data_IF_165834290042
#
_entry.id   IF_165834290042
#
_cell.length_a   1.000
_cell.length_b   1.000
_cell.length_c   1.000
_cell.angle_alpha   90.00
_cell.angle_beta   90.00
_cell.angle_gamma   90.00
#
_symmetry.space_group_name_H-M   'P 1'
#
loop_
_entity.id
_entity.type
_entity.pdbx_description
1 polymer ?
#
# COMPACT_ATOMS: atom_id res chain seq x y z
N UNK A 1 -26.41 7.26 7.97
CA UNK A 1 -27.61 8.35 7.32
C UNK A 1 -27.68 8.54 6.34
N UNK A 2 -29.25 7.83 6.08
CA UNK A 2 -30.18 7.77 4.38
C UNK A 2 -29.94 8.98 4.25
N UNK A 3 -29.35 9.64 2.64
CA UNK A 3 -29.24 11.01 2.37
C UNK A 3 -30.44 10.80 1.30
N UNK A 4 -30.99 12.17 0.99
CA UNK A 4 -32.15 11.97 0.50
C UNK A 4 -31.99 12.27 -1.03
N UNK A 5 -32.90 11.91 -1.78
CA UNK A 5 -32.88 11.16 -3.05
C UNK A 5 -32.84 13.47 -3.66
N UNK A 6 -31.84 12.54 -4.72
CA UNK A 6 -32.67 14.25 -5.65
C UNK A 6 -33.68 14.04 -6.63
N UNK A 7 -34.53 15.38 -6.85
CA UNK A 7 -36.12 15.13 -7.35
C UNK A 7 -35.28 15.45 -8.90
N UNK A 8 -36.07 14.45 -9.72
CA UNK A 8 -36.35 14.67 -11.20
C UNK A 8 -35.70 16.30 -11.71
N UNK A 9 -36.71 17.21 -11.21
CA UNK A 9 -36.89 19.11 -10.98
C UNK A 9 -35.23 19.24 -10.65
N UNK A 10 -34.94 18.92 -9.35
CA UNK A 10 -33.21 19.22 -8.70
C UNK A 10 -32.18 18.94 -10.19
N UNK A 11 -32.37 17.57 -10.38
CA UNK A 11 -31.31 16.82 -11.42
C UNK A 11 -31.85 17.96 -12.91
N UNK A 12 -32.50 18.04 -13.24
CA UNK A 12 -32.42 18.80 -14.71
C UNK A 12 -32.46 20.71 -14.82
N UNK A 13 -32.48 21.00 -13.22
CA UNK A 13 -32.27 22.09 -13.28
C UNK A 13 -30.85 22.21 -13.07
N UNK A 14 -29.86 21.12 -12.64
CA UNK A 14 -28.68 21.28 -12.04
C UNK A 14 -28.09 20.99 -13.58
N UNK A 15 -28.66 20.24 -14.80
CA UNK A 15 -28.03 19.91 -15.89
C UNK A 15 -28.02 21.70 -16.33
N UNK A 16 -29.41 21.62 -16.58
CA UNK A 16 -29.50 23.20 -17.34
C UNK A 16 -28.83 24.64 -17.07
N UNK A 17 -28.54 24.11 -15.36
CA UNK A 17 -27.48 25.53 -15.37
C UNK A 17 -25.93 25.31 -15.25
N UNK A 18 -25.57 23.70 -16.21
CA UNK A 18 -24.35 23.28 -16.23
C UNK A 18 -23.94 23.66 -17.64
N UNK A 19 -25.90 23.73 -18.29
CA UNK A 19 -25.31 23.82 -20.15
C UNK A 19 -25.65 25.54 -20.01
N UNK A 20 -25.60 26.19 -19.21
CA UNK A 20 -25.75 27.56 -19.17
C UNK A 20 -24.14 27.84 -18.82
N UNK A 21 -23.86 27.49 -18.02
CA UNK A 21 -22.38 27.65 -17.49
C UNK A 21 -21.27 27.65 -19.04
N UNK A 22 -21.96 26.56 -19.33
CA UNK A 22 -21.06 26.13 -20.76
C UNK A 22 -21.45 26.73 -21.81
N UNK A 23 -22.35 27.06 -21.78
CA UNK A 23 -22.42 28.22 -23.16
C UNK A 23 -21.94 29.75 -22.97
N UNK A 24 -22.49 30.05 -21.82
CA UNK A 24 -21.70 31.36 -21.07
C UNK A 24 -19.97 31.59 -21.66
N UNK A 25 -19.73 30.01 -20.90
CA UNK A 25 -18.08 30.55 -21.13
C UNK A 25 -17.39 30.37 -22.70
N UNK A 26 -18.29 29.95 -23.38
CA UNK A 26 -18.14 29.67 -24.82
C UNK A 26 -18.05 31.07 -25.65
N UNK A 27 -19.46 31.49 -25.51
CA UNK A 27 -20.47 33.00 -26.20
C UNK A 27 -20.36 33.72 -25.35
N UNK A 28 -20.21 33.86 -24.34
CA UNK A 28 -20.09 35.32 -23.56
C UNK A 28 -21.85 35.12 -23.28
N UNK A 29 -22.58 34.64 -23.52
CA UNK A 29 -24.37 33.99 -24.03
C UNK A 29 -24.42 32.86 -23.74
N UNK A 30 -25.83 32.88 -23.05
CA UNK A 30 -26.56 31.41 -23.00
C UNK A 30 -27.79 31.58 -24.30
N UNK A 31 -27.95 30.79 -24.86
CA UNK A 31 -29.10 30.84 -25.94
C UNK A 31 -29.64 29.08 -25.85
N UNK A 32 -31.03 29.32 -25.34
CA UNK A 32 -31.62 27.70 -24.85
C UNK A 32 -32.01 26.90 -26.12
N UNK A 33 -31.64 25.87 -26.03
CA UNK A 33 -31.82 24.86 -27.08
C UNK A 33 -33.32 24.83 -26.86
N UNK A 34 -34.12 25.32 -28.17
CA UNK A 34 -35.41 24.79 -28.46
C UNK A 34 -35.72 26.23 -29.97
N UNK A 35 -34.93 24.57 -30.91
CA UNK A 35 -35.20 25.55 -32.79
C UNK A 35 -36.16 25.97 -33.44
N UNK A 36 -37.11 26.74 -32.37
CA UNK A 36 -38.16 27.11 -33.87
C UNK A 36 -38.85 28.79 -32.83
N UNK A 37 -37.93 29.27 -31.81
CA UNK A 37 -38.16 30.95 -31.87
C UNK A 37 -36.91 31.32 -31.83
N UNK A 38 -36.71 32.56 -32.33
CA UNK A 38 -35.47 33.97 -32.79
C UNK A 38 -35.75 34.30 -30.77
N UNK A 39 -35.22 33.61 -29.99
CA UNK A 39 -35.47 33.70 -28.86
C UNK A 39 -34.05 34.55 -27.95
N UNK A 40 -34.25 35.41 -27.19
CA UNK A 40 -33.63 36.72 -26.78
C UNK A 40 -32.67 36.11 -26.00
N UNK A 41 -30.72 36.27 -26.41
CA UNK A 41 -29.89 35.36 -25.56
C UNK A 41 -29.93 36.26 -24.39
N UNK A 42 -29.66 35.49 -23.37
CA UNK A 42 -29.73 35.74 -22.16
C UNK A 42 -28.14 36.47 -21.59
N UNK A 43 -28.10 38.02 -21.47
CA UNK A 43 -26.90 38.44 -21.33
C UNK A 43 -26.86 38.47 -19.60
N UNK A 44 -25.85 38.26 -19.36
CA UNK A 44 -25.47 38.02 -17.81
C UNK A 44 -24.92 39.37 -17.59
N UNK A 45 -26.44 40.28 -17.09
CA UNK A 45 -25.77 41.67 -17.09
C UNK A 45 -25.15 41.98 -15.18
N UNK A 46 -24.60 41.04 -14.89
CA UNK A 46 -24.20 40.80 -13.53
C UNK A 46 -22.36 40.83 -13.51
N UNK A 47 -21.87 42.26 -13.86
CA UNK A 47 -20.39 41.88 -13.93
C UNK A 47 -19.48 41.13 -12.86
N UNK A 48 -20.17 41.45 -11.64
CA UNK A 48 -19.71 40.66 -10.40
C UNK A 48 -19.61 38.92 -10.31
N UNK A 49 -21.23 38.78 -10.74
CA UNK A 49 -21.55 37.41 -10.99
C UNK A 49 -20.35 36.71 -12.28
N UNK A 50 -20.39 37.47 -13.48
CA UNK A 50 -19.55 37.13 -14.49
C UNK A 50 -17.99 36.98 -14.15
N UNK A 51 -17.39 37.96 -13.31
CA UNK A 51 -16.21 37.70 -13.13
C UNK A 51 -15.73 36.66 -11.98
N UNK A 52 -16.78 36.43 -11.30
CA UNK A 52 -16.51 34.81 -10.19
C UNK A 52 -16.97 33.81 -10.79
N UNK A 53 -17.35 33.73 -12.27
CA UNK A 53 -17.86 32.31 -13.12
C UNK A 53 -16.48 32.24 -13.43
N UNK A 54 -15.93 33.09 -14.16
CA UNK A 54 -14.39 33.79 -14.60
C UNK A 54 -13.05 32.84 -13.49
N UNK A 55 -13.13 32.92 -12.79
CA UNK A 55 -12.76 33.06 -11.50
C UNK A 55 -12.25 31.75 -10.94
N UNK A 56 -13.17 31.31 -10.97
CA UNK A 56 -13.73 29.91 -10.19
C UNK A 56 -13.44 28.78 -11.33
N UNK A 57 -13.83 29.37 -12.59
CA UNK A 57 -13.72 27.79 -13.58
C UNK A 57 -13.18 28.28 -14.79
N UNK A 58 -12.78 29.60 -15.44
CA UNK A 58 -11.89 30.13 -16.18
C UNK A 58 -9.94 29.55 -16.20
N UNK A 59 -9.90 29.25 -15.10
CA UNK A 59 -7.95 29.73 -14.92
C UNK A 59 -7.39 28.11 -14.54
N UNK A 60 -8.07 26.91 -14.71
CA UNK A 60 -7.25 25.82 -14.06
C UNK A 60 -7.77 24.87 -15.09
N UNK A 61 -8.72 24.49 -15.49
CA UNK A 61 -9.04 23.48 -16.90
C UNK A 61 -9.21 23.97 -18.14
N UNK A 62 -9.34 25.10 -17.82
CA UNK A 62 -10.19 26.11 -19.54
C UNK A 62 -11.33 25.16 -19.64
N UNK A 63 -12.48 26.01 -21.25
CA UNK A 63 -13.42 25.63 -21.54
C UNK A 63 -13.52 23.90 -21.75
N UNK A 64 -13.17 23.01 -21.88
CA UNK A 64 -13.46 21.79 -22.09
C UNK A 64 -12.97 21.06 -20.34
N UNK A 65 -12.55 21.70 -19.49
CA UNK A 65 -12.70 21.20 -18.10
C UNK A 65 -14.16 21.04 -17.31
N UNK A 66 -15.05 21.78 -17.56
CA UNK A 66 -16.39 22.02 -16.90
C UNK A 66 -17.18 21.08 -17.40
N UNK A 67 -17.54 21.02 -18.65
CA UNK A 67 -18.34 20.37 -19.17
C UNK A 67 -18.07 18.59 -19.17
N UNK A 68 -16.83 18.35 -19.18
CA UNK A 68 -16.37 16.78 -19.16
C UNK A 68 -16.64 16.25 -18.00
N UNK A 69 -15.65 17.13 -16.71
CA UNK A 69 -15.99 16.78 -15.19
C UNK A 69 -17.38 16.68 -15.15
N UNK A 70 -18.44 17.73 -14.92
CA UNK A 70 -19.40 18.01 -14.21
C UNK A 70 -20.57 17.07 -15.01
N UNK A 71 -20.88 17.55 -16.20
CA UNK A 71 -21.75 16.92 -17.07
C UNK A 71 -21.80 15.56 -16.71
N UNK A 72 -20.68 14.51 -16.86
CA UNK A 72 -20.23 13.53 -16.57
C UNK A 72 -21.00 12.73 -15.02
N UNK A 73 -20.57 14.06 -13.92
CA UNK A 73 -21.03 13.43 -12.80
C UNK A 73 -22.39 13.49 -12.26
N UNK A 74 -23.35 14.62 -12.83
CA UNK A 74 -24.48 15.00 -12.64
C UNK A 74 -25.33 14.07 -13.73
N UNK A 75 -24.83 13.98 -15.34
CA UNK A 75 -25.59 12.74 -16.08
C UNK A 75 -25.28 11.46 -15.29
N UNK A 76 -24.41 10.83 -14.84
CA UNK A 76 -24.07 9.40 -14.18
C UNK A 76 -25.10 9.29 -12.78
N UNK A 77 -25.00 10.52 -12.06
CA UNK A 77 -26.21 10.20 -10.87
C UNK A 77 -27.30 10.39 -11.28
N UNK A 78 -28.04 10.76 -12.16
CA UNK A 78 -29.27 10.32 -13.08
C UNK A 78 -29.60 9.20 -13.35
N UNK A 79 -28.31 8.50 -14.22
CA UNK A 79 -28.43 7.39 -14.53
C UNK A 79 -28.19 6.16 -13.23
N UNK A 80 -27.48 6.50 -12.44
CA UNK A 80 -27.14 5.75 -11.47
C UNK A 80 -28.51 5.20 -10.54
N UNK A 81 -29.38 6.77 -10.38
CA UNK A 81 -30.90 7.27 -9.63
C UNK A 81 -31.92 6.26 -9.93
N UNK A 82 -31.93 6.47 -11.62
CA UNK A 82 -32.49 5.70 -12.43
C UNK A 82 -33.14 4.17 -12.72
N UNK A 83 -31.78 3.50 -12.42
CA UNK A 83 -31.16 2.35 -13.21
C UNK A 83 -30.40 1.35 -11.59
N UNK A 84 -30.35 2.30 -10.58
CA UNK A 84 -29.61 1.13 -9.59
C UNK A 84 -29.79 1.41 -8.18
N UNK A 85 -30.63 2.35 -7.83
CA UNK A 85 -31.57 2.84 -6.86
C UNK A 85 -33.02 2.46 -6.79
N UNK A 86 -33.54 2.03 -5.70
CA UNK A 86 -35.41 1.96 -5.93
C UNK A 86 -36.06 2.88 -6.17
N UNK A 87 -36.72 3.04 -7.07
CA UNK A 87 -37.89 4.33 -7.64
C UNK A 87 -38.48 4.63 -6.99
N UNK A 88 -38.62 3.62 -5.88
CA UNK A 88 -40.09 4.29 -4.49
C UNK A 88 -39.46 4.63 -3.77
N UNK A 89 -38.37 4.32 -3.12
CA UNK A 89 -37.50 4.77 -2.16
C UNK A 89 -37.17 7.10 -2.27
N UNK A 90 -37.80 7.45 -1.43
CA UNK A 90 -37.14 9.01 -1.13
C UNK A 90 -35.92 9.26 -0.46
N UNK A 91 -34.92 8.31 -0.47
CA UNK A 91 -33.51 8.16 -0.28
C UNK A 91 -33.05 7.30 -1.27
N UNK A 92 -31.15 7.72 -1.33
CA UNK A 92 -30.69 7.10 -1.89
C UNK A 92 -30.25 5.55 -1.51
N UNK A 93 -30.83 4.38 -1.89
CA UNK A 93 -30.98 3.40 -1.29
C UNK A 93 -30.38 2.58 -2.76
N UNK A 94 -29.64 1.50 -2.78
CA UNK A 94 -29.55 0.44 -3.73
C UNK A 94 -30.54 -0.56 -3.96
N UNK A 95 -31.15 -1.04 -5.16
CA UNK A 95 -32.27 -2.19 -5.10
C UNK A 95 -31.87 -3.26 -4.56
N UNK A 96 -32.74 -3.66 -3.92
CA UNK A 96 -32.74 -5.49 -2.95
C UNK A 96 -31.63 -6.31 -3.80
N UNK A 97 -31.20 -6.30 -4.43
CA UNK A 97 -30.63 -7.59 -5.79
C UNK A 97 -29.55 -7.23 -6.15
N UNK A 98 -29.22 -5.90 -5.59
CA UNK A 98 -27.67 -5.33 -5.90
C UNK A 98 -26.81 -4.60 -4.46
N UNK A 99 -28.07 -4.50 -3.77
CA UNK A 99 -27.42 -4.61 -2.07
C UNK A 99 -27.17 -5.41 -1.65
N UNK A 100 -27.61 -6.84 -1.93
CA UNK A 100 -27.10 -8.33 -1.52
C UNK A 100 -26.04 -8.43 -2.47
N UNK A 101 -25.61 -8.16 -3.42
CA UNK A 101 -24.40 -8.76 -4.86
C UNK A 101 -23.41 -7.41 -3.87
N UNK A 102 -23.39 -6.33 -3.74
CA UNK A 102 -22.58 -5.31 -2.69
C UNK A 102 -22.24 -5.96 -1.38
N UNK A 103 -22.61 -6.37 -0.47
CA UNK A 103 -23.12 -7.15 0.67
C UNK A 103 -21.73 -8.27 0.67
N UNK A 104 -21.62 -8.94 -0.40
CA UNK A 104 -20.79 -9.91 -0.77
C UNK A 104 -19.58 -10.04 -1.53
N UNK A 105 -18.41 -10.48 -1.31
CA UNK A 105 -17.34 -10.34 -1.91
C UNK A 105 -17.06 -11.93 -2.51
N UNK A 106 -16.97 -11.97 -4.12
CA UNK A 106 -17.64 -13.08 -4.57
C UNK A 106 -16.44 -12.93 -5.28
N UNK A 107 -15.51 -14.12 -5.63
CA UNK A 107 -14.36 -14.81 -6.48
C UNK A 107 -14.82 -15.03 -7.77
N UNK A 108 -13.99 -14.74 -8.54
CA UNK A 108 -14.11 -14.50 -9.91
C UNK A 108 -13.93 -16.11 -10.69
N UNK A 109 -13.14 -16.54 -10.17
CA UNK A 109 -12.26 -18.02 -10.36
C UNK A 109 -13.04 -19.36 -9.83
N UNK A 110 -14.13 -19.02 -8.72
CA UNK A 110 -14.42 -20.29 -8.12
C UNK A 110 -15.70 -20.01 -7.67
N UNK A 111 -16.24 -19.11 -7.60
CA UNK A 111 -17.58 -18.28 -7.58
C UNK A 111 -17.96 -18.16 -6.34
N UNK A 112 -17.04 -18.49 -5.85
CA UNK A 112 -17.42 -18.31 -3.90
C UNK A 112 -17.77 -16.91 -3.62
N UNK A 113 -18.86 -17.50 -2.51
CA UNK A 113 -19.47 -16.03 -1.51
C UNK A 113 -18.99 -15.54 -1.03
N UNK A 114 -18.34 -14.84 -0.20
CA UNK A 114 -17.88 -14.54 1.25
C UNK A 114 -18.57 -13.37 1.70
N UNK A 115 -19.71 -13.62 3.08
CA UNK A 115 -20.21 -12.43 3.58
C UNK A 115 -19.34 -11.50 4.68
N UNK A 116 -18.23 -12.19 5.03
CA UNK A 116 -17.56 -11.73 6.21
C UNK A 116 -16.24 -11.35 5.65
N UNK A 117 -15.52 -10.42 6.06
CA UNK A 117 -14.29 -9.48 5.77
C UNK A 117 -12.63 -10.74 5.45
N UNK A 118 -12.65 -11.21 7.13
CA UNK A 118 -11.94 -11.86 7.11
C UNK A 118 -11.62 -13.07 6.73
N UNK A 119 -13.03 -13.71 6.24
CA UNK A 119 -12.64 -14.77 5.50
C UNK A 119 -12.84 -14.76 3.64
N UNK A 120 -12.91 -13.44 3.16
CA UNK A 120 -12.57 -12.98 1.91
C UNK A 120 -10.86 -12.04 1.90
N UNK A 121 -10.70 -11.71 2.88
CA UNK A 121 -9.02 -11.61 3.26
C UNK A 121 -8.18 -12.83 3.06
N UNK A 122 -8.52 -13.87 3.91
CA UNK A 122 -7.38 -15.35 3.72
C UNK A 122 -7.91 -15.90 1.97
N UNK A 123 -8.92 -15.15 1.11
CA UNK A 123 -9.01 -15.78 0.46
C UNK A 123 -8.15 -15.14 -0.84
N UNK A 124 -8.40 -13.79 -1.03
CA UNK A 124 -8.05 -13.14 -2.23
C UNK A 124 -6.63 -12.40 -1.37
N UNK A 125 -6.18 -12.16 -0.05
CA UNK A 125 -5.43 -11.92 0.29
C UNK A 125 -5.38 -9.86 0.34
N UNK A 126 -4.40 -9.84 1.34
CA UNK A 126 -4.56 -8.85 1.77
C UNK A 126 -4.28 -7.17 0.84
N UNK A 127 -4.10 -7.35 -0.35
CA UNK A 127 -4.12 -6.61 -1.41
C UNK A 127 -4.34 -7.46 -2.70
N UNK A 128 -4.68 -6.55 -3.58
CA UNK A 128 -4.74 -6.69 -5.00
C UNK A 128 -4.36 -7.60 -6.11
N UNK A 129 -2.85 -7.60 -6.04
CA UNK A 129 -1.79 -8.38 -6.47
C UNK A 129 -1.89 -9.43 -6.14
N UNK A 130 -2.08 -10.33 -4.82
CA UNK A 130 -2.42 -11.47 -4.37
C UNK A 130 -2.79 -12.60 -5.18
N UNK A 131 -2.36 -13.80 -5.58
CA UNK A 131 -2.83 -14.52 -6.04
C UNK A 131 -4.11 -15.06 -5.37
N UNK A 132 -4.71 -15.29 -5.21
CA UNK A 132 -6.16 -15.93 -4.59
C UNK A 132 -6.21 -17.70 -4.22
N UNK A 133 -6.56 -17.78 -2.96
CA UNK A 133 -6.22 -19.35 -2.70
C UNK A 133 -6.89 -19.86 -3.44
N UNK A 134 -8.09 -19.93 -4.24
CA UNK A 134 -8.53 -20.92 -5.45
C UNK A 134 -7.55 -20.89 -6.85
N UNK A 135 -6.34 -20.19 -6.83
CA UNK A 135 -5.99 -20.89 -7.84
C UNK A 135 -4.30 -20.99 -7.46
N UNK A 136 -4.27 -21.22 -5.72
CA UNK A 136 -3.00 -21.53 -5.42
C UNK A 136 -3.03 -23.23 -5.84
N UNK A 137 -2.05 -23.77 -6.31
CA UNK A 137 -1.76 -25.24 -6.45
C UNK A 137 -1.37 -25.99 -5.11
N UNK A 138 -1.38 -27.45 -5.24
CA UNK A 138 -0.86 -28.38 -4.48
C UNK A 138 0.51 -27.88 -4.03
N UNK A 139 1.13 -28.04 -5.47
CA UNK A 139 2.48 -27.86 -5.62
C UNK A 139 3.09 -26.88 -4.90
N UNK A 140 2.67 -25.46 -4.85
CA UNK A 140 2.63 -24.09 -4.94
C UNK A 140 2.54 -24.57 -3.16
N UNK A 141 1.58 -24.51 -2.14
CA UNK A 141 1.48 -25.00 -1.19
C UNK A 141 2.54 -25.85 -0.43
N UNK A 142 3.04 -27.20 -1.01
CA UNK A 142 3.78 -28.07 -0.91
C UNK A 142 5.08 -27.35 -0.27
N UNK A 143 5.59 -26.59 -1.66
CA UNK A 143 6.97 -25.63 -1.86
C UNK A 143 6.67 -24.70 -0.74
N UNK A 144 6.10 -24.01 -0.30
CA UNK A 144 5.52 -22.93 1.13
C UNK A 144 5.96 -23.88 2.09
N UNK A 145 5.01 -24.56 2.50
CA UNK A 145 5.43 -25.47 3.89
C UNK A 145 7.39 -26.11 3.91
N UNK A 146 7.68 -26.26 2.68
CA UNK A 146 9.26 -27.07 2.92
C UNK A 146 10.06 -25.90 3.13
N UNK A 147 9.68 -24.34 2.52
CA UNK A 147 10.54 -22.92 2.90
C UNK A 147 9.92 -22.94 4.31
N UNK A 148 8.67 -22.96 4.47
CA UNK A 148 8.60 -22.93 6.53
C UNK A 148 9.44 -23.42 7.68
N UNK A 149 9.11 -24.68 6.63
CA UNK A 149 10.19 -25.88 7.68
C UNK A 149 11.13 -25.17 7.55
N UNK A 150 12.13 -24.89 6.31
CA UNK A 150 13.80 -24.18 6.49
C UNK A 150 13.74 -23.31 6.79
N UNK A 151 13.46 -22.51 7.35
CA UNK A 151 13.43 -21.21 8.16
C UNK A 151 12.64 -21.58 9.73
N UNK A 152 12.13 -22.39 10.08
CA UNK A 152 11.50 -23.03 11.55
C UNK A 152 13.18 -24.02 12.26
N UNK A 153 13.91 -24.59 11.41
CA UNK A 153 14.52 -25.57 11.50
C UNK A 153 16.21 -24.73 11.46
N UNK A 154 16.16 -23.67 11.07
CA UNK A 154 17.36 -22.82 11.44
C UNK A 154 18.07 -23.21 9.79
N UNK A 155 17.78 -24.33 9.21
CA UNK A 155 18.54 -24.76 8.13
C UNK A 155 18.52 -24.28 6.81
N UNK A 156 18.98 -23.11 7.15
CA UNK A 156 19.13 -21.97 6.07
C UNK A 156 21.09 -22.14 5.94
N UNK A 157 21.23 -22.07 4.62
CA UNK A 157 22.71 -21.73 4.15
C UNK A 157 23.25 -20.78 5.19
N UNK A 158 23.15 -19.91 5.14
CA UNK A 158 23.41 -18.59 6.03
C UNK A 158 23.17 -18.93 7.50
N UNK A 159 22.89 -19.42 8.22
CA UNK A 159 22.43 -19.73 9.40
C UNK A 159 23.85 -20.65 9.37
N UNK A 160 24.42 -21.63 8.62
CA UNK A 160 25.43 -22.54 8.60
C UNK A 160 26.91 -21.56 8.42
N UNK A 161 26.59 -20.88 7.35
CA UNK A 161 28.10 -19.79 7.33
C UNK A 161 28.35 -19.34 8.02
N UNK A 162 27.42 -18.70 8.91
CA UNK A 162 27.44 -17.96 10.39
C UNK A 162 28.14 -18.75 11.41
N UNK A 163 27.72 -20.23 11.77
CA UNK A 163 28.29 -21.22 12.50
C UNK A 163 29.74 -21.17 12.14
N UNK A 164 29.96 -21.51 10.61
CA UNK A 164 31.45 -22.08 10.49
C UNK A 164 32.08 -20.64 10.36
N UNK A 165 31.74 -19.56 10.36
CA UNK A 165 32.98 -18.22 10.82
C UNK A 165 32.68 -18.23 12.19
N UNK A 166 31.91 -18.50 13.32
CA UNK A 166 32.24 -17.93 14.18
C UNK A 166 33.38 -19.13 14.87
N UNK A 167 32.76 -20.32 14.41
CA UNK A 167 34.33 -21.21 14.39
C UNK A 167 35.69 -21.02 14.32
N UNK A 168 36.03 -20.41 13.13
CA UNK A 168 37.11 -20.56 12.48
C UNK A 168 37.66 -19.03 13.06
N UNK A 169 37.14 -18.42 13.98
CA UNK A 169 37.01 -16.85 14.29
C UNK A 169 37.39 -17.22 15.62
N UNK A 170 37.00 -17.98 16.11
CA UNK A 170 37.27 -18.98 18.33
C UNK A 170 38.29 -19.64 17.62
N UNK A 171 38.85 -20.39 16.69
CA UNK A 171 39.93 -21.22 16.51
C UNK A 171 41.11 -19.97 15.94
N UNK A 172 41.13 -19.23 15.53
CA UNK A 172 41.60 -18.17 15.13
C UNK A 172 42.20 -17.05 16.51
N UNK A 173 41.15 -16.73 17.11
CA UNK A 173 41.41 -16.46 18.30
C UNK A 173 42.35 -17.26 19.41
N UNK A 174 41.72 -17.97 19.66
CA UNK A 174 42.61 -18.96 20.38
C UNK A 174 44.41 -19.25 20.05
N UNK A 175 44.23 -19.41 19.26
CA UNK A 175 45.60 -19.76 18.62
C UNK A 175 46.55 -18.28 18.86
N UNK A 176 46.15 -17.18 18.43
CA UNK A 176 46.61 -15.91 18.87
C UNK A 176 46.80 -15.53 20.17
N UNK A 177 45.71 -16.06 20.90
CA UNK A 177 46.03 -16.43 22.80
C UNK A 177 47.77 -17.48 22.90
N UNK A 178 47.34 -18.45 21.93
CA UNK A 178 48.84 -18.71 22.46
C UNK A 178 50.13 -18.71 21.72
N UNK A 179 49.71 -18.28 20.55
CA UNK A 179 51.12 -17.69 20.15
C UNK A 179 51.49 -15.98 21.21
N UNK A 180 50.66 -15.48 21.49
CA UNK A 180 50.73 -14.09 22.77
C UNK A 180 51.56 -15.02 23.71
N UNK A 181 50.89 -15.70 24.45
CA UNK A 181 51.83 -16.37 25.55
C UNK A 181 53.06 -17.15 25.43
N UNK A 182 53.20 -17.63 24.21
CA UNK A 182 54.45 -18.37 23.79
C UNK A 182 56.06 -17.29 23.70
N UNK A 183 55.27 -15.80 22.43
CA UNK A 183 56.07 -14.98 23.42
C UNK A 183 56.27 -14.39 24.55
N UNK A 184 55.02 -14.25 25.22
CA UNK A 184 55.01 -13.90 26.61
C UNK A 184 56.25 -14.41 27.48
N UNK A 185 56.00 -15.92 27.02
CA UNK A 185 56.82 -16.66 28.29
C UNK A 185 58.46 -16.84 27.58
N UNK A 186 58.76 -15.99 26.46
CA UNK A 186 59.99 -16.59 26.07
C UNK A 186 60.61 -14.47 26.12
N UNK A 187 59.66 -14.03 26.59
CA UNK A 187 60.61 -12.61 26.59
C UNK A 187 61.01 -12.72 28.29
N UNK A 188 59.87 -13.49 29.02
CA UNK A 188 59.88 -13.68 30.76
C UNK A 188 61.14 -14.39 30.80
N UNK A 189 61.87 -15.14 30.13
CA UNK A 189 62.57 -16.16 30.21
C UNK A 189 64.50 -15.49 30.04
N UNK A 190 64.05 -14.45 29.09
CA UNK A 190 65.05 -13.77 27.93
C UNK A 190 65.38 -12.44 29.25
N UNK A 191 64.37 -11.80 29.75
CA UNK A 191 64.47 -10.74 30.36
C UNK A 191 63.44 -10.55 31.98
N UNK A 192 64.36 -11.84 32.88
CA UNK A 192 63.58 -11.83 34.11
C UNK A 192 63.40 -10.70 34.91
N UNK A 193 64.39 -10.23 35.13
CA UNK A 193 64.50 -9.09 36.40
C UNK A 193 64.06 -7.84 36.07
N UNK A 194 63.48 -7.24 34.69
CA UNK A 194 62.69 -6.20 33.91
C UNK A 194 61.40 -6.40 34.57
N UNK A 195 60.98 -7.55 34.57
CA UNK A 195 59.28 -8.60 34.79
C UNK A 195 59.20 -8.57 36.50
N UNK A 196 59.97 -8.14 37.20
CA UNK A 196 60.03 -8.30 38.57
C UNK A 196 59.86 -10.09 38.84
N UNK A 197 60.83 -10.90 38.25
CA UNK A 197 60.65 -12.31 38.32
C UNK A 197 62.08 -12.96 38.70
N UNK A 198 61.88 -13.56 39.76
CA UNK A 198 63.29 -14.17 40.64
C UNK A 198 63.40 -15.41 40.24
N UNK A 199 64.70 -15.08 39.14
CA UNK A 199 65.17 -16.60 38.39
C UNK A 199 65.89 -17.47 40.25
N UNK A 200 64.99 -18.75 40.29
CA UNK A 200 65.59 -19.61 41.06
C UNK A 200 66.90 -20.55 40.71
N UNK A 201 67.59 -20.09 41.68
CA UNK A 201 69.14 -20.45 41.60
C UNK A 201 68.94 -21.88 41.92
N UNK A 202 70.00 -23.14 41.30
CA UNK A 202 69.98 -23.81 40.71
C UNK A 202 70.70 -24.59 41.90
N UNK A 203 69.87 -25.48 42.35
CA UNK A 203 69.91 -26.52 43.56
C UNK A 203 71.37 -27.03 43.47
N UNK A 204 72.50 -26.66 44.32
CA UNK A 204 73.41 -27.56 44.15
C UNK A 204 73.47 -28.32 44.73
N UNK A 205 73.58 -29.38 43.95
CA UNK A 205 73.48 -31.38 44.53
C UNK A 205 74.87 -31.64 45.26
N UNK A 206 74.74 -31.75 46.39
CA UNK A 206 76.33 -31.37 47.12
C UNK A 206 76.59 -33.20 46.52
N UNK A 207 78.01 -33.82 46.12
CA UNK A 207 78.05 -35.07 45.94
C UNK A 207 78.36 -35.58 47.18
N UNK A 208 77.83 -36.50 47.98
CA UNK A 208 78.50 -36.95 48.87
C UNK A 208 78.84 -38.15 48.05
N UNK A 209 80.65 -38.14 48.12
CA UNK A 209 81.20 -39.18 48.18
C UNK A 209 82.40 -39.61 49.00
N UNK A 210 82.05 -40.81 49.77
CA UNK A 210 82.28 -41.34 50.83
C UNK A 210 84.13 -40.94 51.63
#
# INVERSE_FOLDING_TARGET
MKMARASKDDLDRMIAFMQFIEEFMDYGTHTPQNDEYEEESIELTDEGFAERLRELWGRRFGHHGVDIAWSRVVFGCGVLIDNVCDPNADTLEWKPELAAKIEGWRCFHCDQVFGDRDAALVHFGGSEIQTPACKIDAVAFRDLERLAASYVNEDTELHKEVAALRSRLADATRRAEEDGYARGLADAKKHPGELGLCVAEPEQVKGGAS
#
